data_IF_653697322666
#
_entry.id   IF_653697322666
#
_cell.length_a   1.000
_cell.length_b   1.000
_cell.length_c   1.000
_cell.angle_alpha   90.00
_cell.angle_beta   90.00
_cell.angle_gamma   90.00
#
_symmetry.space_group_name_H-M   'P 1'
#
loop_
_entity.id
_entity.type
_entity.pdbx_description
1 polymer ?
#
# COMPACT_ATOMS: atom_id res chain seq x y z
N UNK A 1 -0.04 -24.02 -33.18
CA UNK A 1 -0.26 -23.91 -31.98
C UNK A 1 0.96 -23.24 -31.36
N UNK A 2 0.90 -22.08 -30.73
CA UNK A 2 1.83 -21.10 -30.61
C UNK A 2 1.80 -21.22 -29.46
N UNK A 3 2.95 -21.92 -28.74
CA UNK A 3 3.57 -21.43 -27.50
C UNK A 3 3.55 -20.74 -26.82
N UNK A 4 3.06 -19.34 -26.21
CA UNK A 4 3.10 -18.53 -25.64
C UNK A 4 4.63 -19.11 -24.18
N UNK A 5 5.58 -18.30 -24.59
CA UNK A 5 7.10 -18.18 -23.18
C UNK A 5 6.35 -17.14 -22.35
N UNK A 6 6.19 -17.72 -21.57
CA UNK A 6 5.95 -16.52 -20.02
C UNK A 6 7.38 -16.04 -19.77
N UNK A 7 7.86 -15.47 -20.15
CA UNK A 7 8.86 -14.86 -19.60
C UNK A 7 8.75 -14.62 -18.13
N UNK A 8 9.54 -15.08 -17.37
CA UNK A 8 9.24 -14.74 -16.16
C UNK A 8 10.41 -13.87 -15.84
N UNK A 9 10.68 -12.41 -15.74
CA UNK A 9 10.98 -11.27 -15.96
C UNK A 9 11.41 -11.38 -14.25
N UNK A 10 12.02 -12.32 -13.82
CA UNK A 10 12.51 -12.16 -12.19
C UNK A 10 13.40 -10.63 -12.06
N UNK A 11 12.15 -9.94 -11.54
CA UNK A 11 12.43 -8.44 -11.16
C UNK A 11 13.54 -9.39 -9.66
N UNK A 12 14.77 -8.93 -9.81
CA UNK A 12 15.70 -9.01 -8.94
C UNK A 12 15.75 -8.05 -8.03
N UNK A 13 15.42 -6.60 -8.18
CA UNK A 13 15.60 -5.52 -7.64
C UNK A 13 14.20 -5.36 -6.21
N UNK A 14 13.15 -6.06 -6.47
CA UNK A 14 12.03 -6.12 -5.68
C UNK A 14 11.68 -7.63 -5.18
N UNK A 15 12.83 -8.58 -4.97
CA UNK A 15 12.51 -9.72 -4.90
C UNK A 15 12.83 -10.20 -3.53
N UNK A 16 12.96 -9.43 -2.53
CA UNK A 16 13.07 -9.64 -1.06
C UNK A 16 12.05 -8.71 -0.50
N UNK A 17 10.93 -8.96 -0.64
CA UNK A 17 10.03 -8.24 -0.04
C UNK A 17 10.10 -8.49 2.19
N UNK A 18 10.30 -7.19 3.03
CA UNK A 18 10.10 -7.77 4.33
C UNK A 18 8.68 -6.80 4.81
N UNK A 19 8.27 -7.26 6.29
CA UNK A 19 7.49 -6.55 7.03
C UNK A 19 8.07 -6.60 8.27
N UNK A 20 7.85 -5.32 8.52
CA UNK A 20 8.27 -4.62 9.95
C UNK A 20 7.50 -4.65 10.77
N UNK A 21 6.35 -3.40 10.60
CA UNK A 21 5.19 -3.38 11.20
C UNK A 21 4.13 -4.49 10.76
N UNK A 22 3.53 -4.82 11.38
CA UNK A 22 2.10 -6.10 10.81
C UNK A 22 0.96 -5.16 12.70
N UNK A 23 0.14 -4.68 12.18
CA UNK A 23 -0.94 -3.90 13.58
C UNK A 23 -1.99 -3.64 13.22
N UNK A 24 -3.00 -3.64 14.15
CA UNK A 24 -4.38 -2.68 14.18
C UNK A 24 -4.33 -1.53 14.67
N UNK A 25 -4.63 -0.69 13.73
CA UNK A 25 -5.53 0.43 14.69
C UNK A 25 -6.78 1.18 14.50
N UNK A 26 -6.87 2.11 15.27
CA UNK A 26 -8.87 2.39 15.39
C UNK A 26 -8.56 3.82 14.49
N UNK A 27 -7.41 4.50 14.79
CA UNK A 27 -7.82 5.44 13.65
C UNK A 27 -7.00 6.02 12.48
N UNK A 28 -7.34 6.75 11.82
CA UNK A 28 -8.17 7.90 11.63
C UNK A 28 -9.66 6.88 11.23
N UNK A 29 -9.61 5.46 11.08
CA UNK A 29 -10.85 4.62 11.30
C UNK A 29 -9.74 3.14 11.43
N UNK A 30 -10.62 2.50 11.56
CA UNK A 30 -10.15 0.77 11.99
C UNK A 30 -10.03 0.01 10.70
N UNK A 31 -8.54 -0.23 10.79
CA UNK A 31 -7.54 -0.60 9.80
C UNK A 31 -6.42 -1.86 10.15
N UNK A 32 -6.18 -2.86 9.75
CA UNK A 32 -5.04 -3.00 9.69
C UNK A 32 -3.61 -2.46 9.01
N UNK A 33 -2.80 -2.02 9.35
CA UNK A 33 -1.39 -1.21 9.18
C UNK A 33 -0.30 -2.11 9.10
N UNK A 34 -0.04 -2.39 7.87
CA UNK A 34 1.20 -3.37 7.19
C UNK A 34 2.22 -2.54 6.81
N UNK A 35 3.61 -2.58 7.07
CA UNK A 35 4.24 -1.56 6.64
C UNK A 35 5.57 -2.38 6.37
N UNK A 36 6.54 -2.38 5.47
CA UNK A 36 7.52 -2.67 4.79
C UNK A 36 8.47 -2.32 3.48
N UNK A 37 9.21 -3.05 2.87
CA UNK A 37 9.81 -2.72 2.07
C UNK A 37 10.48 -3.90 1.22
N UNK A 38 11.57 -3.57 0.25
CA UNK A 38 12.40 -4.38 -0.23
C UNK A 38 13.99 -4.67 0.49
N UNK A 39 14.62 -5.66 0.54
CA UNK A 39 15.94 -5.60 0.88
C UNK A 39 16.51 -4.92 -0.10
N UNK A 40 17.73 -4.61 0.42
CA UNK A 40 18.44 -3.94 -0.93
C UNK A 40 18.14 -2.54 -1.48
N UNK A 41 16.95 -2.49 -1.10
CA UNK A 41 16.58 -1.46 -1.74
C UNK A 41 15.84 -0.23 -1.00
N UNK A 42 15.73 1.29 -1.40
CA UNK A 42 15.25 2.38 -0.24
C UNK A 42 13.48 1.95 -0.64
N UNK A 43 12.99 1.37 -1.44
CA UNK A 43 11.42 1.33 -1.58
C UNK A 43 10.58 0.58 -0.29
N UNK A 44 10.01 1.52 0.23
CA UNK A 44 9.00 1.47 1.11
C UNK A 44 7.72 1.37 1.24
N UNK A 45 7.05 1.11 1.72
CA UNK A 45 5.11 1.06 1.35
C UNK A 45 4.56 0.75 2.71
N UNK A 46 3.62 0.95 2.88
CA UNK A 46 2.31 1.64 3.80
C UNK A 46 1.10 0.60 3.13
N UNK A 47 0.53 0.06 3.74
CA UNK A 47 -0.74 -1.00 3.26
C UNK A 47 -1.76 -0.79 4.40
N UNK A 48 -3.04 -0.22 4.52
CA UNK A 48 -4.14 0.29 4.96
C UNK A 48 -5.18 -0.91 4.89
N UNK A 49 -5.33 -1.93 5.58
CA UNK A 49 -6.59 -2.88 5.02
C UNK A 49 -7.66 -2.57 5.86
N UNK A 50 -8.46 -2.38 5.05
CA UNK A 50 -10.01 -3.31 5.87
C UNK A 50 -10.07 -3.86 6.72
N UNK A 51 -11.34 -3.65 7.43
CA UNK A 51 -11.99 -5.01 8.26
C UNK A 51 -12.43 -5.65 7.00
N UNK A 52 -12.27 -7.48 7.36
CA UNK A 52 -12.81 -8.47 6.37
C UNK A 52 -13.97 -8.31 5.81
N UNK A 53 -14.89 -7.59 6.51
CA UNK A 53 -16.48 -7.30 6.59
C UNK A 53 -16.42 -6.22 5.54
N UNK A 54 -15.60 -5.49 5.73
CA UNK A 54 -15.77 -4.05 4.34
C UNK A 54 -15.14 -4.41 2.91
N UNK A 55 -14.43 -5.54 2.65
CA UNK A 55 -13.34 -5.47 2.11
C UNK A 55 -14.15 -5.92 0.62
N UNK A 56 -14.32 -5.33 -0.58
CA UNK A 56 -14.83 -5.53 -1.85
C UNK A 56 -13.98 -5.93 -3.15
N UNK A 57 -12.45 -6.09 -2.71
CA UNK A 57 -11.60 -6.99 -3.49
C UNK A 57 -11.33 -5.53 -4.64
N UNK A 58 -11.14 -4.18 -3.92
CA UNK A 58 -11.04 -3.06 -4.80
C UNK A 58 -9.48 -2.37 -3.98
N UNK A 59 -8.52 -1.58 -4.95
CA UNK A 59 -7.72 -1.10 -4.28
C UNK A 59 -7.36 0.31 -4.72
N UNK A 60 -6.70 1.17 -4.15
CA UNK A 60 -6.22 2.72 -4.33
C UNK A 60 -4.91 2.64 -3.79
N UNK A 61 -3.69 3.18 -4.88
CA UNK A 61 -3.17 4.02 -4.96
C UNK A 61 -2.96 5.15 -4.50
N UNK A 62 -2.28 6.09 -3.80
CA UNK A 62 -2.06 7.69 -4.23
C UNK A 62 -0.48 7.69 -4.75
N UNK A 63 -0.49 7.95 -5.49
CA UNK A 63 0.80 8.17 -6.38
C UNK A 63 0.86 9.97 -5.71
N UNK A 64 2.19 10.41 -4.87
CA UNK A 64 2.93 11.31 -4.75
C UNK A 64 3.48 12.22 -5.70
N UNK A 65 3.32 13.25 -5.80
CA UNK A 65 3.70 14.58 -7.35
C UNK A 65 5.48 14.34 -7.05
N UNK A 66 5.56 14.37 -5.57
CA UNK A 66 7.18 14.10 -4.84
C UNK A 66 7.53 12.83 -4.04
N UNK A 67 8.38 12.25 -5.20
CA UNK A 67 8.48 10.82 -4.10
C UNK A 67 9.49 11.44 -2.57
N UNK A 68 9.16 10.47 -1.79
CA UNK A 68 10.17 10.15 -0.12
C UNK A 68 9.39 9.62 0.73
N UNK A 69 8.19 9.55 1.30
CA UNK A 69 7.67 9.48 2.23
C UNK A 69 6.06 8.81 1.64
N UNK A 70 6.39 7.64 2.54
CA UNK A 70 5.21 6.50 2.05
C UNK A 70 4.19 6.39 3.88
N UNK A 71 4.04 7.37 4.27
CA UNK A 71 3.24 7.90 5.05
C UNK A 71 2.52 8.98 5.10
N UNK A 72 2.62 9.60 4.01
CA UNK A 72 1.38 10.64 4.05
C UNK A 72 -0.03 10.35 4.24
N UNK A 73 -0.66 9.77 4.12
CA UNK A 73 -1.83 8.90 4.48
C UNK A 73 -2.37 9.33 5.74
N UNK A 74 -1.28 9.18 6.85
CA UNK A 74 -1.06 9.01 8.04
C UNK A 74 -1.36 10.68 8.97
N UNK A 75 -1.01 11.84 7.67
CA UNK A 75 -0.81 12.81 8.14
C UNK A 75 -2.36 13.73 8.40
N UNK A 76 -2.90 14.43 9.19
CA UNK A 76 -3.86 15.41 9.14
C UNK A 76 -4.45 15.83 7.83
N UNK A 77 -3.57 16.37 7.19
CA UNK A 77 -3.64 16.92 5.73
C UNK A 77 -4.24 15.71 4.63
N UNK A 78 -3.56 14.45 4.96
CA UNK A 78 -4.64 13.28 4.04
C UNK A 78 -5.47 13.04 4.39
N UNK A 79 -6.05 13.34 5.38
CA UNK A 79 -7.75 12.76 6.35
C UNK A 79 -9.29 13.40 5.50
N UNK A 80 -8.62 14.52 4.88
CA UNK A 80 -9.63 15.44 4.20
C UNK A 80 -9.83 15.01 2.69
N UNK A 81 -9.10 13.95 1.82
CA UNK A 81 -8.86 14.02 0.10
C UNK A 81 -9.27 12.95 -0.27
N UNK A 82 -9.67 12.61 -1.50
CA UNK A 82 -10.12 11.44 -1.97
C UNK A 82 -8.88 10.37 -2.50
N UNK A 83 -7.92 10.56 -1.12
CA UNK A 83 -6.61 9.39 -1.12
C UNK A 83 -6.75 8.88 0.65
N UNK A 84 -7.26 9.54 1.28
CA UNK A 84 -7.75 9.35 2.79
C UNK A 84 -7.80 7.69 2.70
N UNK A 85 -7.33 7.01 3.72
CA UNK A 85 -7.64 5.75 4.94
C UNK A 85 -8.91 5.44 4.68
N UNK A 86 -9.83 6.58 5.36
CA UNK A 86 -10.99 6.41 5.27
C UNK A 86 -11.98 6.34 4.19
N UNK A 87 -11.61 7.25 2.78
CA UNK A 87 -12.06 6.80 1.44
C UNK A 87 -11.94 5.56 0.91
N UNK A 88 -10.94 5.22 1.05
CA UNK A 88 -10.44 3.69 0.74
C UNK A 88 -11.66 2.61 1.32
N UNK A 89 -11.42 2.18 2.43
CA UNK A 89 -12.02 1.58 3.47
C UNK A 89 -13.73 1.70 3.16
N UNK A 90 -13.95 3.30 2.97
CA UNK A 90 -15.41 3.01 3.11
C UNK A 90 -15.98 2.85 0.90
N UNK A 91 -15.11 2.86 0.46
CA UNK A 91 -14.99 2.33 -0.54
C UNK A 91 -14.93 1.08 -0.92
N UNK A 92 -14.77 0.25 0.11
CA UNK A 92 -14.75 -0.96 -0.10
C UNK A 92 -12.99 -1.89 -0.48
N UNK A 93 -11.90 -1.08 -0.76
CA UNK A 93 -10.54 -0.91 -0.94
C UNK A 93 -9.62 -0.81 0.14
N UNK A 94 -8.47 -1.52 -0.19
CA UNK A 94 -7.21 -1.35 0.85
C UNK A 94 -6.32 0.39 -0.14
N UNK A 95 -5.67 0.79 1.04
CA UNK A 95 -4.85 2.10 0.61
C UNK A 95 -3.33 1.31 0.12
N UNK A 96 -2.74 1.40 -0.76
CA UNK A 96 -1.24 1.70 -0.60
C UNK A 96 -0.42 2.99 -0.67
N UNK A 97 0.43 2.97 -0.60
CA UNK A 97 1.40 4.16 -0.33
C UNK A 97 2.78 3.77 -0.22
N UNK A 98 3.88 4.51 -1.46
CA UNK A 98 5.25 3.75 -1.25
C UNK A 98 5.68 5.42 -1.41
N UNK A 99 7.34 5.56 -0.77
CA UNK A 99 7.95 5.90 -0.99
C UNK A 99 8.55 6.21 -2.79
N UNK A 100 8.73 5.41 -3.62
CA UNK A 100 8.66 5.76 -4.68
C UNK A 100 9.98 5.30 -5.60
N UNK A 101 10.60 4.68 -4.13
CA UNK A 101 12.01 4.31 -4.41
C UNK A 101 13.28 5.66 -3.60
#
# INVERSE_FOLDING_TARGET
METSESSESSDLFFSQPYVDIDEWRDEPVRHRYVHGGFKGTDARFSIYFPPKEQYEGRFFQYIQPISGDENVAQTPRALTWSYSIGFAIDSGGYLLESNLG
#
